data_IF_289520932554
#
_entry.id   IF_289520932554
#
_cell.length_a   1.000
_cell.length_b   1.000
_cell.length_c   1.000
_cell.angle_alpha   90.00
_cell.angle_beta   90.00
_cell.angle_gamma   90.00
#
_symmetry.space_group_name_H-M   'P 1'
#
loop_
_entity.id
_entity.type
_entity.pdbx_description
1 polymer ?
#
# COMPACT_ATOMS: atom_id res chain seq x y z
N UNK A 1 -4.75 -17.74 -27.33
CA UNK A 1 -3.88 -17.39 -27.81
C UNK A 1 -2.84 -16.39 -27.11
N UNK A 2 -1.45 -16.82 -26.83
CA UNK A 2 -0.94 -16.55 -25.83
C UNK A 2 -0.81 -15.07 -26.57
N UNK A 3 -0.43 -13.87 -25.87
CA UNK A 3 0.37 -12.42 -26.43
C UNK A 3 0.90 -12.20 -24.78
N UNK A 4 2.36 -12.65 -25.74
CA UNK A 4 3.29 -12.86 -24.27
C UNK A 4 3.78 -10.97 -23.82
N UNK A 5 3.65 -10.75 -22.37
CA UNK A 5 4.55 -9.25 -22.04
C UNK A 5 5.69 -9.77 -21.15
N UNK A 6 6.80 -9.53 -21.70
CA UNK A 6 8.05 -9.24 -20.47
C UNK A 6 7.59 -8.25 -19.35
N UNK A 7 7.80 -8.62 -18.18
CA UNK A 7 7.35 -7.85 -17.12
C UNK A 7 8.16 -6.65 -16.97
N UNK A 8 7.99 -5.52 -16.40
CA UNK A 8 8.69 -4.26 -16.40
C UNK A 8 9.81 -4.53 -15.34
N UNK A 9 10.07 -5.04 -14.92
CA UNK A 9 11.03 -5.29 -13.33
C UNK A 9 12.08 -6.34 -14.08
N UNK A 10 11.97 -7.20 -15.42
CA UNK A 10 13.05 -8.15 -15.69
C UNK A 10 14.29 -7.75 -16.28
N UNK A 11 14.85 -8.14 -15.90
CA UNK A 11 16.81 -7.50 -16.36
C UNK A 11 17.12 -8.59 -16.77
N UNK A 12 18.13 -8.88 -17.52
CA UNK A 12 18.35 -10.25 -18.32
C UNK A 12 20.07 -9.42 -18.52
N UNK A 13 20.96 -10.81 -18.09
CA UNK A 13 22.57 -10.41 -18.66
C UNK A 13 23.02 -11.60 -19.44
N UNK A 14 24.16 -11.48 -19.92
CA UNK A 14 24.48 -12.53 -21.10
C UNK A 14 25.70 -13.38 -20.11
N UNK A 15 25.87 -14.37 -20.44
CA UNK A 15 26.76 -15.43 -19.26
C UNK A 15 27.39 -16.32 -20.35
N UNK A 16 28.44 -16.59 -19.60
CA UNK A 16 29.38 -17.08 -20.82
C UNK A 16 28.90 -18.77 -21.55
N UNK A 17 27.83 -19.00 -21.25
CA UNK A 17 26.99 -20.17 -21.61
C UNK A 17 25.94 -20.07 -21.90
N UNK A 18 24.99 -18.78 -21.95
CA UNK A 18 24.05 -18.36 -22.22
C UNK A 18 23.40 -17.01 -21.34
N UNK A 19 22.35 -16.88 -20.66
CA UNK A 19 21.80 -15.64 -20.26
C UNK A 19 20.93 -15.88 -18.99
N UNK A 20 21.37 -14.74 -18.10
CA UNK A 20 21.14 -14.75 -16.52
C UNK A 20 19.48 -13.99 -17.15
N UNK A 21 18.34 -14.25 -16.26
CA UNK A 21 17.42 -13.47 -16.28
C UNK A 21 16.88 -13.57 -14.56
N UNK A 22 16.16 -12.32 -14.19
CA UNK A 22 15.86 -12.10 -12.73
C UNK A 22 15.05 -10.74 -12.79
N UNK A 23 14.06 -11.16 -12.17
CA UNK A 23 12.83 -10.13 -11.77
C UNK A 23 11.97 -10.87 -11.06
N UNK A 24 10.78 -9.82 -10.27
CA UNK A 24 9.66 -10.08 -9.63
C UNK A 24 9.99 -11.85 -9.18
N UNK A 25 11.15 -12.30 -8.29
CA UNK A 25 11.29 -13.36 -7.53
C UNK A 25 11.65 -14.14 -8.26
N UNK A 26 11.97 -14.10 -9.97
CA UNK A 26 12.48 -15.52 -10.43
C UNK A 26 14.12 -15.06 -10.69
N UNK A 27 14.50 -16.22 -10.54
CA UNK A 27 16.14 -16.86 -11.14
C UNK A 27 15.95 -17.59 -12.29
N UNK A 28 16.41 -17.43 -13.35
CA UNK A 28 16.43 -18.12 -14.50
C UNK A 28 17.22 -18.18 -15.40
N UNK A 29 17.98 -19.14 -15.58
CA UNK A 29 19.45 -19.37 -16.15
C UNK A 29 19.13 -20.00 -17.33
N UNK A 30 18.83 -19.87 -18.38
CA UNK A 30 18.57 -20.03 -19.66
C UNK A 30 20.48 -20.19 -20.67
N UNK A 31 20.43 -21.64 -21.02
CA UNK A 31 21.70 -22.15 -21.39
C UNK A 31 21.44 -22.03 -23.14
N UNK A 32 22.83 -21.82 -24.00
CA UNK A 32 22.85 -21.61 -24.80
C UNK A 32 23.26 -20.53 -25.35
N UNK A 33 24.33 -20.70 -26.32
CA UNK A 33 25.42 -19.65 -27.18
C UNK A 33 25.10 -18.88 -27.39
N UNK A 34 23.46 -18.76 -28.00
CA UNK A 34 22.40 -18.09 -28.73
C UNK A 34 21.16 -17.32 -28.10
N UNK A 35 21.12 -17.68 -26.56
CA UNK A 35 19.89 -17.70 -26.00
C UNK A 35 19.50 -16.12 -25.86
N UNK A 36 21.17 -15.03 -25.21
CA UNK A 36 21.03 -14.05 -25.50
C UNK A 36 20.87 -13.25 -26.60
N UNK A 37 20.92 -13.21 -27.73
CA UNK A 37 20.86 -13.21 -28.74
C UNK A 37 19.49 -13.09 -29.11
N UNK A 38 18.87 -14.29 -28.98
CA UNK A 38 17.21 -14.71 -29.27
C UNK A 38 16.77 -13.85 -27.95
N UNK A 39 16.81 -13.75 -26.82
CA UNK A 39 15.93 -12.73 -25.90
C UNK A 39 16.19 -11.20 -25.91
N UNK A 40 17.65 -10.80 -26.23
CA UNK A 40 17.49 -9.58 -26.81
C UNK A 40 17.04 -8.99 -28.16
N UNK A 41 16.91 -10.05 -28.89
CA UNK A 41 15.79 -9.69 -30.07
C UNK A 41 14.66 -9.57 -30.00
N UNK A 42 13.51 -10.50 -29.08
CA UNK A 42 12.60 -10.68 -29.03
C UNK A 42 12.22 -9.79 -28.06
N UNK A 43 12.99 -9.21 -26.80
CA UNK A 43 11.89 -9.11 -25.80
C UNK A 43 11.52 -7.51 -26.47
N UNK A 44 12.10 -6.39 -26.97
CA UNK A 44 10.96 -5.25 -27.93
C UNK A 44 9.60 -5.77 -28.44
N UNK A 45 9.78 -6.84 -28.82
CA UNK A 45 8.39 -7.44 -29.22
C UNK A 45 7.41 -8.05 -27.94
N UNK A 46 8.32 -8.59 -27.27
CA UNK A 46 7.20 -9.16 -26.10
C UNK A 46 6.67 -8.44 -25.29
N UNK A 47 6.00 -7.01 -26.04
CA UNK A 47 4.82 -6.42 -25.31
C UNK A 47 3.61 -6.18 -24.99
N UNK A 48 3.29 -7.53 -25.47
CA UNK A 48 1.43 -8.10 -25.23
C UNK A 48 0.91 -7.61 -26.70
N UNK A 49 1.51 -7.19 -27.43
CA UNK A 49 0.84 -6.70 -28.45
C UNK A 49 0.23 -7.65 -29.71
N UNK A 50 0.65 -8.77 -29.74
CA UNK A 50 0.79 -9.84 -30.82
C UNK A 50 0.77 -10.94 -29.97
N UNK A 51 0.02 -12.01 -30.96
CA UNK A 51 0.38 -13.21 -30.50
C UNK A 51 1.41 -13.66 -30.82
N UNK A 52 2.01 -14.77 -30.32
CA UNK A 52 3.37 -15.50 -30.08
C UNK A 52 3.12 -16.49 -31.44
N UNK A 53 2.20 -16.60 -32.17
CA UNK A 53 2.10 -17.52 -33.50
C UNK A 53 2.32 -16.58 -34.31
N UNK A 54 1.82 -15.60 -34.34
CA UNK A 54 2.07 -14.53 -35.29
C UNK A 54 3.22 -13.59 -35.93
N UNK A 55 3.65 -13.40 -34.18
CA UNK A 55 5.19 -13.05 -33.70
C UNK A 55 6.14 -13.79 -34.57
N UNK A 56 5.84 -15.65 -34.40
CA UNK A 56 7.26 -16.15 -35.05
C UNK A 56 6.60 -16.73 -36.48
N UNK A 57 5.47 -16.60 -37.14
CA UNK A 57 4.71 -17.22 -37.90
C UNK A 57 5.66 -17.15 -39.45
N UNK A 58 6.78 -16.19 -39.45
CA UNK A 58 7.43 -15.96 -40.77
C UNK A 58 8.88 -16.72 -40.12
N UNK A 59 8.74 -17.48 -39.21
CA UNK A 59 10.38 -18.01 -38.79
C UNK A 59 10.23 -19.52 -39.36
N UNK A 60 11.20 -20.00 -39.86
CA UNK A 60 12.00 -21.42 -40.12
C UNK A 60 11.25 -22.21 -38.54
N UNK A 61 10.89 -23.64 -38.98
CA UNK A 61 10.12 -24.42 -37.86
C UNK A 61 11.42 -24.30 -36.59
N UNK A 62 12.51 -24.94 -37.28
CA UNK A 62 13.37 -24.65 -36.15
C UNK A 62 13.39 -23.79 -34.96
N UNK A 63 13.76 -22.57 -35.79
CA UNK A 63 13.86 -20.99 -34.87
C UNK A 63 12.34 -20.91 -34.17
N UNK A 64 11.31 -21.35 -34.97
CA UNK A 64 9.86 -21.27 -34.44
C UNK A 64 10.06 -21.96 -33.10
N UNK A 65 10.27 -22.94 -32.79
CA UNK A 65 10.45 -23.98 -31.43
C UNK A 65 11.29 -23.65 -30.85
N UNK A 66 12.44 -22.93 -31.11
CA UNK A 66 13.49 -21.97 -30.24
C UNK A 66 12.93 -21.15 -29.49
N UNK A 67 11.96 -20.22 -30.24
CA UNK A 67 11.18 -18.85 -29.59
C UNK A 67 9.61 -19.44 -28.45
N UNK A 68 9.48 -20.39 -28.69
CA UNK A 68 8.18 -21.15 -28.08
C UNK A 68 8.81 -21.62 -26.66
N UNK A 69 10.06 -22.11 -27.02
CA UNK A 69 10.56 -23.11 -25.95
C UNK A 69 11.17 -21.85 -24.76
N UNK A 70 12.10 -21.17 -25.55
CA UNK A 70 12.38 -19.62 -24.47
C UNK A 70 11.03 -18.76 -23.90
N UNK A 71 10.26 -18.62 -24.78
CA UNK A 71 8.98 -17.90 -24.02
C UNK A 71 8.45 -18.98 -22.89
N UNK A 72 7.98 -20.01 -23.14
CA UNK A 72 7.51 -21.29 -22.19
C UNK A 72 8.67 -20.95 -21.37
N UNK A 73 10.00 -20.97 -21.15
CA UNK A 73 10.73 -21.02 -19.73
C UNK A 73 10.33 -19.92 -19.36
N UNK A 74 10.51 -18.42 -19.62
CA UNK A 74 10.45 -17.41 -19.11
C UNK A 74 8.55 -17.16 -18.41
N UNK A 75 7.78 -17.46 -19.23
CA UNK A 75 6.36 -17.24 -18.62
C UNK A 75 6.21 -18.25 -17.66
N UNK A 76 6.91 -20.04 -17.75
CA UNK A 76 6.75 -20.76 -16.17
C UNK A 76 7.70 -20.34 -15.53
N UNK A 77 8.91 -19.06 -15.48
CA UNK A 77 10.02 -18.74 -14.39
C UNK A 77 9.26 -17.67 -13.73
N UNK A 78 8.15 -17.27 -14.22
CA UNK A 78 7.24 -16.09 -13.73
C UNK A 78 7.74 -14.73 -14.71
N UNK A 79 8.86 -14.59 -15.36
CA UNK A 79 9.44 -13.30 -15.88
C UNK A 79 8.48 -13.35 -17.02
N UNK A 80 7.28 -13.82 -17.42
CA UNK A 80 6.50 -13.00 -18.81
C UNK A 80 5.05 -13.50 -18.58
N UNK A 81 3.92 -12.65 -19.09
CA UNK A 81 2.80 -12.99 -18.38
C UNK A 81 1.78 -12.62 -19.66
N UNK A 82 0.78 -13.81 -19.42
CA UNK A 82 -0.51 -13.02 -20.72
C UNK A 82 -0.72 -12.08 -20.78
N UNK A 83 -0.83 -11.32 -21.69
CA UNK A 83 -1.57 -9.82 -21.74
C UNK A 83 -3.05 -10.07 -21.69
N UNK A 84 -3.27 -11.48 -22.71
CA UNK A 84 -5.36 -11.64 -22.99
C UNK A 84 -5.34 -12.16 -21.67
N UNK A 85 -4.71 -12.71 -20.84
CA UNK A 85 -5.54 -12.84 -19.40
C UNK A 85 -5.76 -11.20 -18.67
N UNK A 86 -4.99 -10.02 -19.17
CA UNK A 86 -5.26 -8.52 -18.38
C UNK A 86 -6.75 -8.34 -18.50
N UNK A 87 -7.29 -7.83 -17.31
CA UNK A 87 -8.32 -7.02 -17.86
C UNK A 87 -8.37 -5.96 -18.52
N UNK A 88 -9.57 -5.72 -19.68
CA UNK A 88 -9.08 -4.68 -20.46
C UNK A 88 -9.25 -3.11 -19.07
N UNK A 89 -8.19 -2.22 -20.25
CA UNK A 89 -8.36 -0.75 -19.61
C UNK A 89 -8.60 0.57 -20.87
N UNK A 90 -9.09 1.86 -20.23
CA UNK A 90 -9.40 2.37 -20.86
C UNK A 90 -8.07 3.68 -21.03
N UNK A 91 -7.20 3.50 -20.21
CA UNK A 91 -6.06 4.07 -20.16
C UNK A 91 -5.22 4.47 -21.56
N UNK A 92 -4.83 5.87 -21.68
CA UNK A 92 -4.62 6.16 -23.10
C UNK A 92 -2.20 5.73 -23.08
N UNK A 93 -2.28 5.93 -24.36
CA UNK A 93 -0.54 5.04 -24.09
C UNK A 93 0.15 7.09 -23.25
N UNK A 94 -0.39 8.02 -23.26
CA UNK A 94 0.20 9.05 -22.39
C UNK A 94 0.05 8.31 -21.19
N UNK A 95 -0.68 7.89 -20.82
CA UNK A 95 -1.12 7.89 -19.23
C UNK A 95 -0.36 6.38 -19.01
N UNK A 96 0.09 5.82 -19.37
CA UNK A 96 0.85 4.73 -19.50
C UNK A 96 2.14 4.46 -19.33
N UNK A 97 2.63 5.89 -20.42
CA UNK A 97 3.76 6.74 -20.59
C UNK A 97 4.07 7.10 -19.03
N UNK A 98 3.32 8.19 -18.78
CA UNK A 98 3.69 8.73 -17.46
C UNK A 98 3.66 8.13 -16.16
N UNK A 99 2.75 7.05 -16.09
CA UNK A 99 2.30 6.55 -14.78
C UNK A 99 3.24 5.21 -15.09
N UNK A 100 4.37 5.02 -16.00
CA UNK A 100 4.54 3.70 -15.71
C UNK A 100 5.46 3.22 -14.86
N UNK A 101 5.73 3.96 -13.97
CA UNK A 101 6.23 3.07 -12.65
C UNK A 101 5.08 2.39 -12.04
N UNK A 102 4.45 3.47 -11.44
CA UNK A 102 2.65 3.08 -10.24
C UNK A 102 2.33 1.60 -10.76
N UNK A 103 2.17 1.67 -12.36
CA UNK A 103 1.76 0.69 -13.13
C UNK A 103 2.32 -0.74 -12.89
N UNK A 104 3.90 -0.11 -12.91
CA UNK A 104 4.78 -1.31 -12.67
C UNK A 104 5.49 -2.12 -11.44
N UNK A 105 4.91 -0.68 -10.67
CA UNK A 105 4.61 -1.56 -9.25
C UNK A 105 3.48 -1.99 -8.61
N UNK A 106 2.20 -1.84 -9.54
CA UNK A 106 1.29 -2.89 -9.26
C UNK A 106 1.20 -4.45 -9.79
N UNK A 107 1.96 -4.23 -11.36
CA UNK A 107 2.30 -5.66 -11.97
C UNK A 107 3.43 -6.34 -10.83
N UNK A 108 3.87 -6.02 -10.39
CA UNK A 108 5.06 -6.89 -9.26
C UNK A 108 4.33 -7.93 -8.49
N UNK A 109 3.10 -6.68 -8.03
CA UNK A 109 2.27 -7.68 -7.11
C UNK A 109 1.11 -8.35 -7.29
N UNK A 110 0.58 -8.03 -8.66
CA UNK A 110 -1.09 -8.29 -9.10
C UNK A 110 -0.99 -8.69 -10.79
N UNK A 111 -2.01 -9.25 -11.30
CA UNK A 111 -2.04 -9.30 -12.32
C UNK A 111 -2.90 -7.86 -12.89
N UNK A 112 -3.39 -7.48 -14.23
CA UNK A 112 -3.89 -6.86 -14.99
C UNK A 112 -3.67 -5.05 -14.13
N UNK A 113 -2.26 -5.10 -14.42
CA UNK A 113 -1.55 -3.75 -13.75
C UNK A 113 -2.70 -2.38 -14.23
N UNK A 114 -2.57 -2.15 -15.55
CA UNK A 114 -3.02 -1.00 -16.26
C UNK A 114 -4.40 -0.63 -15.47
N UNK A 115 -5.60 -2.05 -15.69
CA UNK A 115 -6.71 -2.10 -15.11
C UNK A 115 -7.14 -1.52 -13.74
N UNK A 116 -6.23 -2.06 -12.80
CA UNK A 116 -5.91 -2.00 -11.06
C UNK A 116 -5.77 -0.63 -11.19
N UNK A 117 -4.50 0.53 -12.07
CA UNK A 117 -4.26 1.70 -11.56
C UNK A 117 -5.13 2.43 -12.04
N UNK A 118 -5.88 2.00 -13.25
CA UNK A 118 -7.14 2.65 -14.04
C UNK A 118 -8.14 3.22 -12.59
N UNK A 119 -8.27 1.93 -12.28
CA UNK A 119 -9.45 2.01 -10.64
C UNK A 119 -8.60 2.77 -10.00
N UNK A 120 -7.67 2.85 -9.55
CA UNK A 120 -6.90 3.86 -8.34
C UNK A 120 -7.57 5.32 -8.97
N UNK A 121 -6.67 5.44 -10.45
CA UNK A 121 -6.39 6.62 -11.11
C UNK A 121 -7.96 7.31 -11.42
N UNK A 122 -9.34 6.62 -11.40
CA UNK A 122 -10.57 7.13 -11.44
C UNK A 122 -11.60 7.25 -9.96
N UNK A 123 -10.51 6.74 -9.12
CA UNK A 123 -11.28 6.85 -7.60
C UNK A 123 -11.50 8.95 -7.02
N UNK A 124 -12.41 8.77 -6.92
CA UNK A 124 -12.68 9.74 -5.88
C UNK A 124 -12.43 9.69 -4.64
N UNK A 125 -11.16 10.57 -4.72
CA UNK A 125 -10.46 10.78 -3.06
C UNK A 125 -10.78 11.93 -2.36
N UNK A 126 -10.62 12.57 -1.47
CA UNK A 126 -10.64 13.18 -0.02
C UNK A 126 -9.24 13.00 0.44
N UNK A 127 -8.46 14.31 0.43
CA UNK A 127 -7.44 14.69 1.53
C UNK A 127 -7.65 16.08 2.37
N UNK A 128 -8.28 15.35 4.11
CA UNK A 128 -8.15 16.01 4.46
C UNK A 128 -6.94 16.64 5.81
N UNK A 129 -7.20 17.48 6.11
CA UNK A 129 -6.18 17.96 7.41
C UNK A 129 -5.69 19.60 7.47
N UNK A 130 -4.79 19.81 7.77
CA UNK A 130 -3.96 20.72 8.15
C UNK A 130 -2.22 20.86 8.15
N UNK A 131 -1.58 21.68 7.37
CA UNK A 131 -0.19 22.25 7.62
C UNK A 131 0.60 21.16 6.69
N UNK A 132 2.04 21.34 7.21
CA UNK A 132 2.92 20.60 5.86
C UNK A 132 2.26 18.86 5.54
N UNK A 133 2.00 18.47 6.39
CA UNK A 133 1.76 16.43 6.29
C UNK A 133 0.47 16.99 4.92
N UNK A 134 -0.55 17.53 5.35
CA UNK A 134 -1.58 18.07 4.85
C UNK A 134 -1.40 18.45 3.05
N UNK A 135 -0.48 19.20 2.82
CA UNK A 135 -0.04 19.47 1.75
C UNK A 135 0.76 18.42 0.76
N UNK A 136 1.56 18.05 1.55
CA UNK A 136 2.48 16.98 0.90
C UNK A 136 1.64 15.84 0.67
N UNK A 137 0.61 15.16 1.23
CA UNK A 137 -0.73 14.33 0.90
C UNK A 137 -1.09 14.64 -0.43
N UNK A 138 -1.98 16.45 -0.80
CA UNK A 138 -2.45 16.48 -1.95
C UNK A 138 -1.25 16.22 -2.86
N UNK A 139 0.06 16.60 -2.91
CA UNK A 139 1.21 16.63 -3.63
C UNK A 139 1.02 15.20 -4.22
N UNK A 140 0.84 14.26 -3.36
CA UNK A 140 1.67 12.64 -2.67
C UNK A 140 0.56 12.41 -4.10
N UNK A 141 -0.59 12.20 -3.87
CA UNK A 141 -2.15 12.16 -4.53
C UNK A 141 -1.72 12.50 -5.98
N UNK A 142 -2.02 13.61 -6.48
CA UNK A 142 -1.80 14.35 -7.36
C UNK A 142 -0.72 13.85 -8.18
N UNK A 143 0.75 13.18 -7.90
CA UNK A 143 1.70 12.83 -8.68
C UNK A 143 1.51 11.43 -8.74
N UNK A 144 1.21 10.70 -7.98
CA UNK A 144 0.36 9.10 -8.31
C UNK A 144 -0.50 9.35 -9.46
N UNK A 145 -0.81 10.12 -9.78
CA UNK A 145 -2.21 9.91 -11.05
C UNK A 145 -3.86 10.21 -10.33
N UNK A 146 -4.19 10.52 -9.01
CA UNK A 146 -5.60 10.35 -8.87
C UNK A 146 -6.17 11.88 -9.93
N UNK A 147 -6.79 11.07 -10.47
CA UNK A 147 -7.70 12.46 -11.61
C UNK A 147 -8.87 13.31 -10.71
N UNK A 148 -9.52 12.75 -9.74
CA UNK A 148 -10.30 13.71 -9.19
C UNK A 148 -10.11 14.02 -7.51
N UNK A 149 -9.30 14.59 -7.10
CA UNK A 149 -8.75 14.67 -6.06
C UNK A 149 -9.59 16.16 -4.86
N UNK A 150 -10.23 15.50 -3.77
CA UNK A 150 -10.85 17.35 -3.33
C UNK A 150 -9.87 17.65 -2.11
N UNK A 151 -9.38 18.47 -1.39
CA UNK A 151 -9.01 19.19 -0.79
C UNK A 151 -9.57 19.64 0.56
N UNK A 152 -9.84 19.33 1.73
CA UNK A 152 -10.44 19.77 2.87
C UNK A 152 -9.70 20.35 3.89
N UNK A 153 -9.39 21.62 3.75
CA UNK A 153 -8.11 22.27 5.09
C UNK A 153 -8.99 22.36 5.86
N UNK A 154 -8.65 21.90 7.17
CA UNK A 154 -9.01 22.20 8.62
C UNK A 154 -8.55 23.15 9.39
N UNK A 155 -7.31 23.42 9.29
CA UNK A 155 -6.84 24.54 9.99
C UNK A 155 -6.11 25.68 8.39
N UNK A 156 -6.99 26.74 8.52
CA UNK A 156 -6.29 27.69 7.14
C UNK A 156 -4.66 28.35 8.05
N UNK A 157 -4.62 28.99 9.25
CA UNK A 157 -3.91 29.61 9.82
C UNK A 157 -2.09 28.68 9.50
N UNK A 158 -2.56 27.49 9.54
CA UNK A 158 -1.04 26.29 9.50
C UNK A 158 -1.09 25.93 8.06
N UNK A 159 -1.88 26.24 7.62
CA UNK A 159 -1.95 25.78 6.09
C UNK A 159 -1.41 26.31 5.02
N UNK A 160 -0.18 26.78 4.13
CA UNK A 160 0.43 27.37 3.19
C UNK A 160 -0.62 27.20 1.63
N UNK A 161 -1.88 28.05 2.03
CA UNK A 161 -2.60 28.07 0.53
C UNK A 161 -2.07 28.29 -0.50
N UNK A 162 -0.80 29.22 -0.72
CA UNK A 162 -0.43 29.57 -2.04
C UNK A 162 0.05 28.44 -2.50
N UNK A 163 1.04 27.45 -1.74
CA UNK A 163 1.36 26.68 -1.88
C UNK A 163 0.46 24.92 -2.09
N UNK A 164 -0.63 25.43 -1.92
CA UNK A 164 -1.98 24.54 -2.82
C UNK A 164 -2.36 24.72 -4.04
N UNK A 165 -2.23 26.80 -4.64
CA UNK A 165 -2.20 26.91 -5.86
C UNK A 165 -1.42 26.28 -6.58
N UNK A 166 -0.06 26.54 -6.41
CA UNK A 166 0.80 25.89 -7.48
C UNK A 166 0.93 24.92 -7.64
N UNK A 167 0.86 23.59 -6.71
CA UNK A 167 0.41 22.08 -6.74
C UNK A 167 -0.54 21.88 -8.05
N UNK A 168 -1.47 22.35 -7.54
CA UNK A 168 -2.69 22.55 -8.95
C UNK A 168 -2.35 23.08 -9.96
N UNK A 169 -2.03 24.18 -10.41
CA UNK A 169 -1.28 24.61 -11.42
C UNK A 169 -0.40 23.87 -12.24
N UNK A 170 0.57 23.07 -11.14
CA UNK A 170 1.91 22.15 -11.79
C UNK A 170 1.14 20.84 -11.85
N UNK A 171 0.06 20.49 -11.45
CA UNK A 171 -0.90 19.38 -11.43
C UNK A 171 -1.60 19.57 -12.98
N UNK A 172 -2.01 20.40 -13.13
CA UNK A 172 -3.26 20.71 -14.68
C UNK A 172 -1.78 20.65 -15.79
N UNK A 173 -0.76 21.39 -15.41
CA UNK A 173 0.26 21.16 -16.09
C UNK A 173 0.80 19.84 -16.96
N UNK A 174 0.89 19.21 -16.09
CA UNK A 174 1.23 17.88 -16.29
C UNK A 174 0.63 17.08 -16.81
N UNK A 175 -0.78 17.05 -16.25
CA UNK A 175 -1.72 15.89 -16.47
C UNK A 175 -3.09 16.70 -16.86
N UNK A 176 -3.39 17.25 -17.53
CA UNK A 176 -4.89 17.65 -17.92
C UNK A 176 -6.06 17.35 -17.38
N UNK A 177 -6.04 16.43 -17.36
CA UNK A 177 -7.38 15.34 -16.85
C UNK A 177 -7.19 15.37 -15.07
N UNK A 178 -6.52 15.53 -14.39
CA UNK A 178 -6.47 15.97 -12.97
C UNK A 178 -6.79 17.35 -12.64
N UNK A 179 -7.96 17.07 -11.43
CA UNK A 179 -8.60 18.35 -10.79
C UNK A 179 -8.49 18.14 -9.75
N UNK A 180 -7.76 19.18 -9.19
CA UNK A 180 -7.93 19.44 -7.54
C UNK A 180 -9.12 20.56 -7.26
N UNK A 181 -10.17 20.27 -6.28
CA UNK A 181 -10.98 20.83 -5.76
C UNK A 181 -11.03 21.43 -4.15
N UNK A 182 -10.84 22.37 -3.92
CA UNK A 182 -10.81 22.51 -2.49
C UNK A 182 -12.41 23.05 -1.67
N UNK A 183 -12.60 22.01 -1.09
CA UNK A 183 -13.89 21.98 -0.18
C UNK A 183 -14.25 22.33 1.01
N UNK A 184 -14.82 23.36 1.43
CA UNK A 184 -15.10 23.71 2.65
C UNK A 184 -16.51 22.62 3.46
N UNK A 185 -15.95 22.19 4.24
CA UNK A 185 -17.07 21.21 4.57
C UNK A 185 -17.27 21.41 6.47
N UNK A 186 -18.14 21.49 6.83
CA UNK A 186 -18.94 21.83 8.25
C UNK A 186 -19.37 19.89 8.52
N UNK A 187 -19.67 20.08 10.04
CA UNK A 187 -19.61 19.07 10.42
C UNK A 187 -20.93 17.93 9.66
N UNK A 188 -22.10 18.87 8.94
CA UNK A 188 -23.47 18.39 8.30
C UNK A 188 -23.28 17.43 6.72
N UNK A 189 -22.00 18.60 6.42
CA UNK A 189 -21.32 18.73 5.12
C UNK A 189 -20.51 17.05 4.73
N UNK A 190 -19.63 16.72 6.19
CA UNK A 190 -18.53 15.64 6.22
C UNK A 190 -19.32 14.41 5.96
N UNK A 191 -20.54 13.76 6.29
CA UNK A 191 -21.67 12.95 6.19
C UNK A 191 -21.82 12.67 4.59
N UNK A 192 -22.03 13.21 4.17
CA UNK A 192 -22.44 14.00 2.54
C UNK A 192 -21.27 13.55 2.06
N UNK A 193 -20.48 14.20 2.15
CA UNK A 193 -19.04 14.06 1.72
C UNK A 193 -18.24 12.90 1.46
N UNK A 194 -18.45 12.18 2.40
CA UNK A 194 -17.82 10.89 3.18
C UNK A 194 -18.62 9.46 2.11
N UNK A 195 -19.70 9.88 2.38
CA UNK A 195 -20.67 9.23 1.13
C UNK A 195 -20.51 8.97 -0.21
N UNK A 196 -19.77 10.39 -0.99
CA UNK A 196 -19.85 10.58 -2.01
C UNK A 196 -18.56 10.13 -2.96
N UNK A 197 -17.72 9.14 -1.94
CA UNK A 197 -16.28 9.08 -2.30
C UNK A 197 -15.97 7.80 -2.03
N UNK A 198 -14.81 7.34 -2.68
CA UNK A 198 -14.13 6.53 -2.71
C UNK A 198 -13.57 6.10 -1.37
N UNK A 199 -12.37 7.17 -0.94
CA UNK A 199 -11.56 7.09 -0.22
C UNK A 199 -11.09 8.70 0.76
N UNK A 200 -11.03 8.46 1.94
CA UNK A 200 -10.72 9.48 2.58
C UNK A 200 -9.21 9.50 3.32
N UNK A 201 -8.59 10.12 2.72
CA UNK A 201 -7.09 10.52 3.15
C UNK A 201 -6.74 11.69 4.73
N UNK A 202 -6.84 11.38 5.67
CA UNK A 202 -7.01 12.02 6.70
C UNK A 202 -5.62 11.97 7.64
N UNK A 203 -5.17 13.77 8.00
CA UNK A 203 -4.17 13.99 8.58
C UNK A 203 -4.52 14.79 9.97
N UNK A 204 -4.44 14.51 10.76
CA UNK A 204 -4.54 15.35 12.16
C UNK A 204 -3.31 15.46 13.04
N UNK A 205 -3.31 17.12 13.59
CA UNK A 205 -2.55 16.64 15.39
C UNK A 205 -3.33 16.30 16.20
N UNK A 206 -2.66 16.40 17.38
CA UNK A 206 -3.30 15.85 18.92
C UNK A 206 -4.94 16.42 18.91
N UNK A 207 -5.26 17.60 18.72
CA UNK A 207 -6.19 18.74 18.48
C UNK A 207 -7.35 17.76 17.21
N UNK A 208 -7.36 17.43 16.30
CA UNK A 208 -7.83 16.42 15.68
C UNK A 208 -8.35 15.19 15.59
N UNK A 209 -8.70 14.74 17.19
CA UNK A 209 -8.59 13.30 17.47
C UNK A 209 -9.99 13.06 17.31
N UNK A 210 -11.03 14.07 17.74
CA UNK A 210 -12.44 14.16 17.81
C UNK A 210 -12.90 13.49 16.25
N UNK A 211 -12.35 14.25 15.27
CA UNK A 211 -12.42 14.34 14.05
C UNK A 211 -12.31 12.83 13.72
N UNK A 212 -11.02 12.72 13.87
CA UNK A 212 -10.31 11.00 13.18
C UNK A 212 -11.45 10.10 13.52
N UNK A 213 -11.69 10.48 14.90
CA UNK A 213 -13.00 8.92 15.32
C UNK A 213 -14.07 9.23 14.75
N UNK A 214 -14.77 10.72 14.58
CA UNK A 214 -15.92 10.37 13.54
C UNK A 214 -15.77 10.00 12.04
N UNK A 215 -14.62 10.50 11.54
CA UNK A 215 -14.40 9.70 10.57
C UNK A 215 -14.32 8.37 10.30
N UNK A 216 -13.69 7.93 11.49
CA UNK A 216 -13.63 6.56 11.28
C UNK A 216 -15.25 5.61 11.47
N UNK A 217 -16.04 6.11 12.37
CA UNK A 217 -18.03 5.79 12.34
C UNK A 217 -18.30 6.17 10.70
N UNK A 218 -18.01 7.62 10.25
CA UNK A 218 -18.82 7.88 8.99
C UNK A 218 -18.39 6.88 7.48
N UNK A 219 -16.86 6.86 7.50
CA UNK A 219 -16.05 5.85 6.10
C UNK A 219 -16.74 4.11 6.75
N UNK A 220 -17.09 3.76 7.96
CA UNK A 220 -17.31 2.72 7.86
C UNK A 220 -18.43 2.58 7.81
N UNK A 221 -19.58 3.15 8.42
CA UNK A 221 -20.82 3.13 8.12
C UNK A 221 -21.09 3.26 6.42
N UNK A 222 -20.46 3.82 5.48
CA UNK A 222 -20.70 4.50 4.41
C UNK A 222 -19.95 3.57 3.53
N UNK A 223 -18.90 2.47 3.88
CA UNK A 223 -18.10 1.71 3.06
C UNK A 223 -17.14 2.10 2.49
N UNK A 224 -16.57 3.34 2.79
CA UNK A 224 -15.40 4.19 1.98
C UNK A 224 -14.05 4.04 2.56
N UNK A 225 -13.42 3.89 2.01
CA UNK A 225 -12.03 3.70 2.58
C UNK A 225 -11.62 4.87 3.33
N UNK A 226 -11.03 4.52 4.69
CA UNK A 226 -10.54 5.12 5.25
C UNK A 226 -8.72 5.64 6.03
N UNK A 227 -8.11 5.97 5.20
CA UNK A 227 -6.25 5.67 5.81
C UNK A 227 -6.15 7.26 6.11
N UNK A 228 -5.67 7.50 7.72
CA UNK A 228 -5.63 8.29 8.50
C UNK A 228 -4.38 8.18 9.25
N UNK A 229 -3.60 9.12 9.75
CA UNK A 229 -2.42 9.63 10.72
C UNK A 229 -2.71 10.62 11.62
N UNK A 230 -2.26 10.54 12.91
CA UNK A 230 -1.82 11.35 13.73
C UNK A 230 -0.61 12.16 13.81
N UNK A 231 -0.15 12.83 14.03
CA UNK A 231 1.06 13.78 14.28
C UNK A 231 1.05 14.16 15.74
N UNK A 232 1.57 13.77 16.85
CA UNK A 232 1.76 14.58 18.15
C UNK A 232 2.76 13.55 18.20
N UNK A 233 3.57 15.09 19.42
CA UNK A 233 4.73 15.31 19.83
C UNK A 233 6.01 15.04 18.81
N UNK A 234 7.11 14.08 18.82
CA UNK A 234 7.91 13.46 17.84
C UNK A 234 7.69 12.48 17.01
N UNK A 235 6.21 11.79 16.87
CA UNK A 235 5.83 10.90 16.62
C UNK A 235 4.74 11.03 15.86
N UNK A 236 4.78 10.10 14.68
CA UNK A 236 3.26 9.76 13.58
C UNK A 236 2.94 8.70 13.89
N UNK A 237 1.78 8.69 14.09
CA UNK A 237 0.87 7.17 14.14
C UNK A 237 0.04 7.11 12.97
N UNK A 238 0.10 5.83 11.80
CA UNK A 238 -0.13 5.90 10.44
C UNK A 238 -1.11 4.89 10.91
N UNK A 239 -2.44 4.33 10.20
CA UNK A 239 -3.48 3.61 9.88
C UNK A 239 -4.11 2.95 11.34
N UNK A 240 -4.93 1.70 11.54
CA UNK A 240 -5.19 0.56 10.04
C UNK A 240 -5.91 1.27 8.83
N UNK A 241 -5.50 1.20 7.69
CA UNK A 241 -6.21 1.38 6.20
C UNK A 241 -7.63 0.76 6.78
N UNK A 242 -8.67 1.36 6.32
CA UNK A 242 -9.94 0.90 6.14
C UNK A 242 -10.82 0.23 7.69
N UNK A 243 -9.77 0.43 8.11
CA UNK A 243 -9.79 -0.54 9.86
C UNK A 243 -10.04 0.06 11.30
N UNK A 244 -11.17 -0.56 12.33
CA UNK A 244 -10.72 0.34 13.65
C UNK A 244 -10.03 0.84 14.04
N UNK A 245 -9.93 2.39 13.76
CA UNK A 245 -9.06 3.38 14.17
C UNK A 245 -9.44 3.55 15.64
N UNK A 246 -10.55 3.65 16.23
CA UNK A 246 -11.10 3.64 17.29
C UNK A 246 -10.48 2.54 18.39
N UNK A 247 -9.86 1.28 18.20
CA UNK A 247 -9.67 0.41 18.99
C UNK A 247 -8.05 1.13 18.77
N UNK A 248 -7.36 1.21 17.54
CA UNK A 248 -5.78 1.85 18.17
C UNK A 248 -6.18 3.33 18.99
N UNK A 249 -6.82 4.03 18.23
CA UNK A 249 -6.66 5.24 19.36
C UNK A 249 -7.05 5.10 20.72
N UNK A 250 -7.89 4.14 21.83
CA UNK A 250 -8.40 3.88 22.18
C UNK A 250 -7.23 3.20 23.76
N UNK A 251 -6.00 2.64 22.42
CA UNK A 251 -4.86 1.88 23.31
C UNK A 251 -3.64 2.70 23.34
N UNK A 252 -3.76 3.88 22.12
CA UNK A 252 -2.25 5.03 22.34
C UNK A 252 -2.54 6.14 23.57
N UNK A 253 -4.30 6.45 23.93
CA UNK A 253 -4.56 7.14 24.75
C UNK A 253 -4.14 7.01 25.93
N UNK A 254 -4.14 5.83 26.32
CA UNK A 254 -4.01 4.99 27.37
C UNK A 254 -2.39 5.64 27.58
N UNK A 255 -1.71 5.95 26.89
CA UNK A 255 -0.43 6.33 27.35
C UNK A 255 0.04 7.44 27.74
N UNK A 256 -1.22 8.60 27.91
CA UNK A 256 -1.15 9.91 28.56
C UNK A 256 -1.51 10.92 27.24
N UNK A 257 -1.28 12.04 27.97
CA UNK A 257 -1.65 13.64 27.02
C UNK A 257 -0.82 14.04 25.96
N UNK A 258 -0.99 13.76 24.57
CA UNK A 258 -0.51 14.13 23.63
C UNK A 258 -0.31 15.17 23.42
N UNK A 259 0.78 15.88 22.75
CA UNK A 259 0.74 17.28 22.35
C UNK A 259 0.63 17.49 20.69
N UNK A 260 0.36 18.44 20.15
CA UNK A 260 0.66 19.04 19.21
C UNK A 260 1.92 18.91 18.36
N UNK A 261 2.64 18.27 17.24
CA UNK A 261 4.03 18.92 17.54
C UNK A 261 4.25 19.91 16.50
N UNK A 262 4.91 21.20 16.97
CA UNK A 262 4.95 22.35 17.04
C UNK A 262 6.53 22.20 15.48
N UNK A 263 6.77 21.93 15.50
CA UNK A 263 7.80 21.55 14.64
C UNK A 263 8.51 20.73 13.68
N UNK A 264 7.55 20.75 12.98
CA UNK A 264 7.50 19.56 11.81
C UNK A 264 8.23 19.79 10.59
N UNK A 265 9.57 19.28 10.32
CA UNK A 265 9.90 19.63 8.87
C UNK A 265 9.59 18.87 7.58
N UNK A 266 9.82 19.78 6.62
CA UNK A 266 9.25 19.11 5.30
C UNK A 266 9.64 17.62 4.94
N UNK A 267 11.21 17.42 5.59
CA UNK A 267 11.29 16.14 4.71
C UNK A 267 10.45 14.95 5.73
N UNK A 268 10.30 15.22 7.00
CA UNK A 268 9.18 14.25 7.73
C UNK A 268 8.01 14.33 7.53
N UNK A 269 7.45 15.30 6.83
CA UNK A 269 6.10 15.53 6.82
C UNK A 269 5.93 14.81 5.13
N UNK A 270 6.62 15.15 4.30
CA UNK A 270 6.54 14.02 3.25
C UNK A 270 7.08 12.54 3.22
N UNK A 271 7.33 11.88 4.54
CA UNK A 271 7.62 10.86 4.86
C UNK A 271 6.28 10.40 5.31
N UNK A 272 5.51 10.73 6.21
CA UNK A 272 4.83 10.41 6.41
C UNK A 272 3.29 10.50 5.82
N UNK A 273 3.75 11.73 4.77
CA UNK A 273 2.40 11.75 3.71
C UNK A 273 2.68 10.53 2.52
N UNK A 274 3.73 10.48 2.54
CA UNK A 274 4.10 9.35 1.42
C UNK A 274 3.45 8.11 2.01
N UNK A 275 3.69 7.58 2.93
CA UNK A 275 3.15 6.23 4.01
C UNK A 275 1.79 5.89 3.86
N UNK A 276 1.22 7.54 4.31
CA UNK A 276 -0.59 7.27 4.14
C UNK A 276 -0.83 7.19 2.64
N UNK A 277 -0.33 8.21 1.57
CA UNK A 277 -0.37 7.55 0.02
C UNK A 277 -0.26 6.47 -0.44
N UNK A 278 0.73 5.95 -0.16
CA UNK A 278 0.62 4.24 -0.02
C UNK A 278 -0.23 3.10 0.48
N UNK A 279 -0.67 3.82 1.36
CA UNK A 279 -1.47 2.73 2.29
C UNK A 279 -2.71 2.85 1.06
N UNK A 280 -3.08 4.31 0.79
CA UNK A 280 -3.99 4.20 0.10
C UNK A 280 -4.16 3.76 -1.10
N UNK A 281 -2.94 4.12 -2.08
CA UNK A 281 -2.94 3.94 -3.10
C UNK A 281 -2.62 2.28 -3.43
N UNK A 282 -1.98 1.24 -2.47
CA UNK A 282 -2.22 -0.25 -2.51
C UNK A 282 -3.16 -0.69 -2.48
N UNK A 283 -3.95 0.10 -1.41
CA UNK A 283 -5.61 -0.40 -0.73
C UNK A 283 -6.33 -0.63 -2.11
N UNK A 284 -6.30 0.68 -2.83
CA UNK A 284 -7.38 1.17 -4.37
C UNK A 284 -7.19 -0.06 -5.13
N UNK A 285 -5.79 0.36 -5.42
CA UNK A 285 -5.19 -0.84 -6.05
C UNK A 285 -5.44 -2.64 -5.87
N UNK A 286 -5.78 -2.90 -4.98
CA UNK A 286 -6.16 -3.91 -4.49
C UNK A 286 -4.70 -5.18 -4.35
N UNK A 287 -3.37 -4.19 -4.32
CA UNK A 287 -2.54 -4.67 -3.73
C UNK A 287 -2.72 -5.65 -2.35
N UNK A 288 -2.37 -4.75 -1.43
CA UNK A 288 -3.14 -5.38 0.19
C UNK A 288 -3.79 -6.49 0.13
N UNK A 289 -5.48 -6.25 -0.46
CA UNK A 289 -5.79 -7.92 -0.64
C UNK A 289 -4.92 -8.93 -0.93
N UNK A 290 -3.89 -8.91 -1.52
CA UNK A 290 -3.01 -10.12 -1.76
C UNK A 290 -1.91 -10.24 -0.92
N UNK A 291 -1.49 -9.08 -0.06
CA UNK A 291 -0.49 -9.11 0.65
C UNK A 291 -0.97 -9.43 1.83
N UNK A 292 -1.93 -9.11 2.71
CA UNK A 292 -2.68 -8.90 3.81
C UNK A 292 -3.78 -10.48 4.10
N UNK A 293 -3.97 -11.45 2.71
CA UNK A 293 -4.60 -12.58 3.44
C UNK A 293 -4.26 -13.34 3.76
N UNK A 294 -2.83 -12.91 4.58
CA UNK A 294 -2.04 -14.05 4.97
C UNK A 294 -1.84 -13.71 7.11
N UNK A 295 -2.72 -12.67 7.30
CA UNK A 295 -2.52 -12.34 8.87
C UNK A 295 -3.54 -11.66 9.46
N UNK A 296 -4.76 -10.89 8.65
CA UNK A 296 -5.82 -10.47 8.98
C UNK A 296 -5.13 -9.16 10.48
N UNK A 297 -4.37 -9.20 10.39
CA UNK A 297 -3.87 -8.23 11.66
C UNK A 297 -4.09 -6.34 11.29
N UNK A 298 -4.28 -5.67 12.32
CA UNK A 298 -5.10 -4.63 12.24
C UNK A 298 -3.54 -4.12 12.74
N UNK A 299 -2.73 -3.56 11.94
CA UNK A 299 -1.87 -2.80 12.31
C UNK A 299 -1.85 -1.57 12.48
N UNK A 300 -0.80 -0.62 13.84
CA UNK A 300 -0.69 0.97 13.30
C UNK A 300 0.84 1.07 13.19
N UNK A 301 1.23 1.86 12.26
CA UNK A 301 2.76 2.08 12.16
C UNK A 301 2.77 3.29 12.79
N UNK A 302 4.24 3.96 13.36
CA UNK A 302 4.92 4.55 14.26
C UNK A 302 6.13 4.89 13.39
N UNK A 303 6.07 6.37 13.20
CA UNK A 303 7.22 6.64 12.44
C UNK A 303 7.68 8.03 13.72
N UNK A 304 8.81 7.72 13.95
CA UNK A 304 9.74 8.82 14.91
C UNK A 304 10.30 10.15 13.39
N UNK A 305 10.13 11.20 14.22
CA UNK A 305 9.94 11.86 13.35
C UNK A 305 11.06 13.14 13.14
N UNK A 306 12.22 12.70 14.66
CA UNK A 306 13.59 13.24 14.69
C UNK A 306 14.04 11.91 13.88
N UNK A 307 14.13 10.95 13.52
CA UNK A 307 15.11 9.18 13.51
C UNK A 307 14.50 9.08 12.10
N UNK A 308 13.63 9.42 11.83
CA UNK A 308 12.69 8.53 10.64
C UNK A 308 12.60 6.92 10.76
N UNK A 309 12.52 7.10 12.11
CA UNK A 309 12.86 5.21 12.35
C UNK A 309 11.22 4.40 12.43
N UNK A 310 10.78 3.55 11.54
CA UNK A 310 9.51 3.05 11.14
C UNK A 310 9.29 1.88 12.27
N UNK A 311 8.34 2.13 12.57
CA UNK A 311 7.80 0.70 13.65
C UNK A 311 6.43 0.14 13.49
N UNK A 312 5.79 -1.25 13.02
CA UNK A 312 4.76 -1.81 12.57
C UNK A 312 3.96 -2.29 14.07
N UNK A 313 3.13 -1.68 15.15
CA UNK A 313 2.66 -2.58 15.78
C UNK A 313 1.02 -2.94 15.15
N UNK A 314 0.96 -4.41 15.65
CA UNK A 314 0.00 -5.25 15.57
C UNK A 314 -0.87 -5.03 16.75
N UNK A 315 -2.22 -5.49 16.70
CA UNK A 315 -3.09 -4.85 17.97
C UNK A 315 -4.63 -5.34 17.83
N UNK A 316 -5.06 -5.79 19.12
CA UNK A 316 -6.34 -6.26 18.74
C UNK A 316 -7.52 -5.50 19.03
N UNK A 317 -9.01 -5.61 18.50
CA UNK A 317 -10.41 -4.64 18.66
C UNK A 317 -10.22 -4.57 19.99
N UNK A 318 -10.30 -3.58 20.30
CA UNK A 318 -10.60 -2.90 21.76
C UNK A 318 -12.57 -3.36 22.13
N UNK A 319 -12.28 -4.24 23.95
CA UNK A 319 -13.55 -4.23 23.93
C UNK A 319 -14.63 -3.20 23.96
N UNK A 320 -14.76 -2.07 23.92
CA UNK A 320 -15.64 -1.14 23.70
C UNK A 320 -15.89 -0.93 21.97
N UNK A 321 -15.16 -1.56 21.32
CA UNK A 321 -15.75 -1.43 20.05
C UNK A 321 -16.17 -2.31 19.07
N UNK A 322 -15.84 -3.72 20.29
CA UNK A 322 -16.46 -4.55 20.03
C UNK A 322 -17.84 -4.42 19.44
N UNK A 323 -18.42 -5.50 18.27
CA UNK A 323 -19.28 -5.62 17.60
C UNK A 323 -20.07 -6.23 18.59
N UNK A 324 -21.71 -5.65 18.70
CA UNK A 324 -22.27 -5.82 19.80
C UNK A 324 -23.16 -7.11 19.53
N UNK A 325 -22.48 -7.98 18.92
CA UNK A 325 -22.80 -9.42 18.46
C UNK A 325 -21.32 -10.24 18.87
N UNK A 326 -21.48 -10.95 19.55
CA UNK A 326 -20.52 -12.07 20.50
C UNK A 326 -20.19 -12.43 19.05
N UNK A 327 -18.84 -12.96 18.99
CA UNK A 327 -18.23 -13.59 17.98
C UNK A 327 -19.23 -14.78 18.38
N UNK A 328 -19.49 -15.90 17.70
CA UNK A 328 -19.72 -17.69 18.18
C UNK A 328 -18.47 -18.09 18.51
N UNK A 329 -18.64 -18.83 19.68
CA UNK A 329 -17.72 -20.09 19.99
C UNK A 329 -17.19 -20.85 19.12
N UNK A 330 -18.00 -21.23 18.17
CA UNK A 330 -17.87 -22.12 16.44
C UNK A 330 -16.75 -20.68 15.82
N UNK A 331 -16.70 -19.19 15.44
CA UNK A 331 -16.15 -18.75 14.77
C UNK A 331 -14.73 -18.48 15.62
N UNK A 332 -14.84 -18.40 16.67
CA UNK A 332 -13.97 -17.88 17.69
C UNK A 332 -12.59 -19.24 17.46
N UNK A 333 -13.46 -20.31 17.64
CA UNK A 333 -12.83 -22.06 17.26
C UNK A 333 -12.23 -21.66 15.80
N UNK A 334 -12.73 -21.49 15.02
CA UNK A 334 -12.10 -21.33 13.61
C UNK A 334 -11.02 -20.83 13.03
N UNK A 335 -11.10 -19.20 13.79
CA UNK A 335 -9.74 -18.25 13.97
C UNK A 335 -8.73 -19.30 14.84
N UNK A 336 -8.80 -19.25 15.46
CA UNK A 336 -7.65 -20.49 16.20
C UNK A 336 -7.52 -21.47 15.50
N UNK A 337 -7.94 -22.09 15.26
CA UNK A 337 -7.65 -23.30 14.53
C UNK A 337 -6.61 -22.58 12.81
N UNK A 338 -7.04 -21.55 12.44
CA UNK A 338 -6.41 -20.72 11.33
C UNK A 338 -5.00 -20.63 11.68
N UNK A 339 -4.82 -19.73 13.10
CA UNK A 339 -3.77 -19.51 13.60
C UNK A 339 -2.68 -20.57 14.30
N UNK A 340 -3.36 -21.22 14.41
CA UNK A 340 -2.62 -22.93 14.82
C UNK A 340 -2.29 -23.69 13.45
N UNK A 341 -2.55 -23.56 12.43
CA UNK A 341 -2.79 -24.41 10.70
C UNK A 341 -1.40 -23.68 10.74
N UNK A 342 -1.14 -22.19 10.47
CA UNK A 342 0.10 -21.49 9.78
C UNK A 342 1.27 -21.88 10.12
N UNK A 343 1.67 -22.28 10.88
CA UNK A 343 3.34 -23.10 11.37
C UNK A 343 3.04 -23.71 12.94
N UNK A 344 3.96 -24.70 12.69
CA UNK A 344 3.80 -25.34 14.15
C UNK A 344 4.63 -24.21 14.87
N UNK A 345 4.32 -23.64 15.69
CA UNK A 345 4.43 -22.44 16.89
C UNK A 345 6.03 -23.32 17.41
N UNK A 346 6.99 -22.69 17.43
CA UNK A 346 7.52 -23.34 18.76
C UNK A 346 7.37 -22.24 19.77
N UNK A 347 7.46 -22.45 20.75
CA UNK A 347 6.53 -21.63 21.83
C UNK A 347 7.22 -20.59 22.44
N UNK A 348 8.63 -20.21 21.69
CA UNK A 348 9.56 -18.93 21.51
C UNK A 348 8.88 -18.08 20.71
N UNK A 349 8.06 -18.28 19.69
CA UNK A 349 7.88 -17.53 18.31
C UNK A 349 6.70 -17.88 18.92
N UNK A 350 5.67 -18.28 19.51
CA UNK A 350 4.19 -18.00 20.09
C UNK A 350 4.63 -17.23 20.99
N UNK A 351 5.37 -17.33 22.17
CA UNK A 351 5.66 -15.88 23.04
C UNK A 351 6.16 -14.43 22.86
N UNK A 352 6.78 -14.49 21.63
CA UNK A 352 7.40 -13.45 21.21
C UNK A 352 6.04 -12.33 20.17
N UNK A 353 4.83 -13.60 19.81
CA UNK A 353 4.04 -13.58 18.63
C UNK A 353 2.82 -12.89 19.54
N UNK A 354 2.47 -13.33 20.35
CA UNK A 354 1.33 -13.33 21.94
C UNK A 354 2.03 -11.79 22.35
N UNK A 355 3.53 -11.72 22.95
CA UNK A 355 3.45 -10.38 23.41
C UNK A 355 3.58 -9.21 22.48
N UNK A 356 3.98 -9.29 21.33
CA UNK A 356 3.87 -8.27 19.85
C UNK A 356 2.14 -8.06 20.07
N UNK A 357 1.19 -8.98 20.33
CA UNK A 357 -0.32 -8.89 20.00
C UNK A 357 -1.09 -8.58 21.22
N UNK A 358 -0.67 -8.52 22.23
CA UNK A 358 -1.25 -8.20 23.17
C UNK A 358 -0.52 -6.85 24.48
N UNK A 359 0.71 -6.46 23.42
CA UNK A 359 1.42 -4.97 24.55
C UNK A 359 0.55 -3.72 24.90
N UNK A 360 -0.85 -3.65 24.80
CA UNK A 360 -1.47 -2.77 25.26
C UNK A 360 -1.81 -3.04 27.13
N UNK A 361 -2.07 -4.72 27.25
CA UNK A 361 -2.58 -5.38 28.08
C UNK A 361 -1.16 -6.19 28.74
N UNK A 362 -0.07 -6.13 28.43
CA UNK A 362 1.41 -6.82 28.23
C UNK A 362 2.48 -5.68 28.84
N UNK A 363 1.64 -4.99 29.47
CA UNK A 363 2.72 -4.01 30.60
C UNK A 363 3.12 -5.45 31.57
N UNK A 364 2.08 -6.56 32.06
CA UNK A 364 2.89 -7.57 32.50
C UNK A 364 3.60 -8.47 31.99
N UNK A 365 3.26 -9.03 30.40
CA UNK A 365 3.99 -10.04 29.80
C UNK A 365 5.35 -9.57 29.56
N UNK A 366 5.39 -7.99 29.04
CA UNK A 366 6.73 -7.65 28.80
C UNK A 366 7.40 -7.40 30.23
N UNK A 367 6.88 -6.80 31.35
CA UNK A 367 7.49 -7.18 32.51
C UNK A 367 8.33 -8.52 33.21
N UNK A 368 7.30 -9.33 32.49
CA UNK A 368 7.77 -11.03 32.70
C UNK A 368 8.90 -11.03 31.65
N UNK A 369 9.07 -10.55 30.49
CA UNK A 369 9.98 -11.14 29.46
C UNK A 369 11.02 -10.34 29.71
N UNK A 370 11.26 -8.92 30.28
CA UNK A 370 12.38 -8.60 30.80
C UNK A 370 12.77 -8.84 32.17
N UNK A 371 12.11 -9.30 33.10
CA UNK A 371 12.56 -10.00 34.40
C UNK A 371 13.23 -11.08 34.08
N UNK A 372 13.10 -12.35 33.02
CA UNK A 372 13.60 -13.14 32.59
C UNK A 372 14.82 -12.81 32.00
N UNK A 373 15.05 -12.10 31.39
CA UNK A 373 16.27 -11.61 30.32
C UNK A 373 17.26 -10.90 31.97
N UNK A 374 16.69 -10.36 32.34
CA UNK A 374 17.66 -9.36 33.55
C UNK A 374 18.58 -10.79 34.22
N UNK A 375 20.43 -10.32 34.64
CA UNK A 375 21.06 -11.41 34.94
C UNK A 375 20.52 -11.88 36.68
N UNK A 376 19.85 -10.75 36.83
CA UNK A 376 19.38 -11.33 38.77
C UNK A 376 18.59 -12.55 38.62
N UNK A 377 18.20 -12.68 37.50
CA UNK A 377 17.17 -13.89 37.69
C UNK A 377 17.74 -15.21 37.70
N UNK A 378 19.21 -15.34 37.57
CA UNK A 378 19.70 -16.58 37.66
C UNK A 378 20.59 -17.56 39.05
N UNK A 379 20.48 -16.83 40.09
CA UNK A 379 20.65 -17.15 41.02
C UNK A 379 19.31 -16.78 42.26
N UNK A 380 19.03 -18.19 42.20
CA UNK A 380 17.95 -18.97 42.90
C UNK A 380 17.44 -20.28 43.02
#
# INVERSE_FOLDING_TARGET
MMRPRLKSDVLYVPTGDGVHVFGAGADLALRGRSAYQWLDRLAPHLDGSVELDDLVGRLPDDKRQVVHSLVGQLHAAGCLIDAEEDLPHRLTRRELEMYASEIAFIEYHCDSAARRFETYRDSEVVVMGAGPVFVSLVCSALRSGVRQLRAVCTEKAVTNAERLTELTAEAAARDPEQTLRHVSCDEGGLERLVGQVDAVIHVADGSGVDRALRLDELCRNAGTLLVQGLVMDDVAWLGPAGADWRSAWLRLDAHGPFRPNAFLTGPAAAVVAAHLGLAAFTTLTGIVGAMEAADGARNVTRIDLETLRTSTHAFLPHPATAPARPETRKEFRRRIERLGAAAPLDEDAFSRRAARCFDPYTGVLRALDERESSPRCRST
#
